data_IF_751987945149
#
_entry.id   IF_751987945149
#
_cell.length_a   1.000
_cell.length_b   1.000
_cell.length_c   1.000
_cell.angle_alpha   90.00
_cell.angle_beta   90.00
_cell.angle_gamma   90.00
#
_symmetry.space_group_name_H-M   'P 1'
#
loop_
_entity.id
_entity.type
_entity.pdbx_description
1 polymer ?
#
# COMPACT_ATOMS: atom_id res chain seq x y z
N UNK A 1 -25.67 -23.61 -15.11
CA UNK A 1 -24.27 -23.16 -15.23
C UNK A 1 -23.61 -21.63 -15.40
N UNK A 2 -22.83 -21.07 -14.59
CA UNK A 2 -22.27 -19.88 -15.08
C UNK A 2 -20.71 -20.70 -15.70
N UNK A 3 -20.66 -20.39 -16.54
CA UNK A 3 -19.69 -20.26 -17.35
C UNK A 3 -18.29 -19.53 -16.90
N UNK A 4 -17.15 -19.90 -16.00
CA UNK A 4 -16.73 -18.22 -15.70
C UNK A 4 -15.15 -18.30 -16.72
N UNK A 5 -15.50 -17.70 -17.90
CA UNK A 5 -14.98 -17.41 -19.38
C UNK A 5 -13.68 -16.62 -18.61
N UNK A 6 -12.54 -16.49 -18.91
CA UNK A 6 -11.80 -15.35 -18.42
C UNK A 6 -11.83 -14.57 -20.12
N UNK A 7 -12.38 -12.89 -20.15
CA UNK A 7 -12.11 -11.96 -20.87
C UNK A 7 -11.39 -10.94 -20.74
N UNK A 8 -10.61 -10.62 -21.55
CA UNK A 8 -9.57 -9.71 -21.81
C UNK A 8 -10.79 -8.03 -21.61
N UNK A 9 -10.20 -7.47 -20.45
CA UNK A 9 -10.66 -6.28 -20.46
C UNK A 9 -10.00 -5.24 -21.01
N UNK A 10 -9.02 -4.22 -21.36
CA UNK A 10 -8.52 -3.76 -22.12
C UNK A 10 -6.68 -4.01 -22.59
N UNK A 11 -6.11 -3.34 -22.84
CA UNK A 11 -4.79 -3.43 -22.87
C UNK A 11 -3.81 -1.80 -22.48
N UNK A 12 -4.09 -2.30 -20.89
CA UNK A 12 -3.97 -1.66 -20.12
C UNK A 12 -3.14 -2.42 -18.46
N UNK A 13 -2.90 -1.32 -17.70
CA UNK A 13 -1.61 -2.59 -16.44
C UNK A 13 -2.65 -1.82 -15.31
N UNK A 14 -2.78 -2.59 -14.22
CA UNK A 14 -3.47 -2.02 -13.14
C UNK A 14 -2.54 -1.00 -12.33
N UNK A 15 -2.75 -0.16 -11.82
CA UNK A 15 -2.08 0.89 -11.34
C UNK A 15 -1.27 0.48 -9.58
N UNK A 16 -1.32 -0.87 -10.05
CA UNK A 16 -0.64 -1.35 -8.28
C UNK A 16 0.10 -2.69 -8.74
N UNK A 17 1.37 -3.00 -8.04
CA UNK A 17 2.31 -4.10 -7.49
C UNK A 17 2.12 -4.96 -6.88
N UNK A 18 2.46 -5.80 -6.70
CA UNK A 18 1.87 -7.08 -5.62
C UNK A 18 0.40 -7.24 -5.65
N UNK A 19 0.18 -7.73 -4.60
CA UNK A 19 -1.09 -8.10 -3.84
C UNK A 19 -1.63 -6.77 -4.10
N UNK A 20 -3.34 -7.12 -4.35
CA UNK A 20 -4.24 -6.29 -4.29
C UNK A 20 -5.42 -6.68 -3.89
N UNK A 21 -6.14 -6.25 -2.93
CA UNK A 21 -7.49 -6.87 -1.67
C UNK A 21 -8.55 -5.63 -2.23
N UNK A 22 -9.41 -6.57 -2.57
CA UNK A 22 -10.74 -5.74 -2.19
C UNK A 22 -11.40 -5.54 -1.19
N UNK A 23 -11.97 -4.47 -0.53
CA UNK A 23 -12.20 -4.22 0.59
C UNK A 23 -13.71 -3.67 0.72
N UNK A 24 -14.31 -4.88 1.04
CA UNK A 24 -16.05 -4.43 1.29
C UNK A 24 -16.59 -3.38 2.26
N UNK A 25 -16.03 -2.80 2.89
CA UNK A 25 -16.13 -1.16 3.54
C UNK A 25 -16.15 -0.35 3.24
N UNK A 26 -15.02 -0.12 2.47
CA UNK A 26 -15.27 0.87 1.46
C UNK A 26 -15.59 1.23 -0.21
N UNK A 27 -15.70 -0.65 -0.38
CA UNK A 27 -16.53 -0.80 -1.70
C UNK A 27 -15.17 -0.37 -3.06
N UNK A 28 -13.99 -0.68 -2.46
CA UNK A 28 -12.76 -0.01 -3.04
C UNK A 28 -11.51 -1.47 -3.38
N UNK A 29 -10.92 -1.63 -4.37
CA UNK A 29 -9.45 -2.64 -4.28
C UNK A 29 -8.37 -1.56 -3.96
N UNK A 30 -7.70 -1.96 -2.51
CA UNK A 30 -6.16 -1.55 -2.01
C UNK A 30 -5.25 -2.62 -2.16
N UNK A 31 -4.34 -1.43 -2.24
CA UNK A 31 -2.78 -2.22 -2.91
C UNK A 31 -1.84 -1.04 -2.98
N UNK A 32 -0.39 -1.96 -3.43
CA UNK A 32 0.88 -0.73 -3.06
C UNK A 32 0.79 -0.16 -4.77
N UNK A 33 1.13 0.97 -4.56
CA UNK A 33 1.11 1.89 -5.90
C UNK A 33 2.25 1.63 -6.70
N UNK A 34 1.76 1.33 -8.27
CA UNK A 34 2.84 0.46 -8.92
C UNK A 34 4.05 1.81 -9.56
N UNK A 35 3.68 3.18 -9.54
CA UNK A 35 4.23 4.47 -9.91
C UNK A 35 5.12 5.07 -8.48
N UNK A 36 4.18 5.44 -7.18
CA UNK A 36 4.91 5.75 -5.66
C UNK A 36 4.91 4.60 -5.02
N UNK A 37 4.98 3.50 -4.70
CA UNK A 37 5.06 2.50 -4.06
C UNK A 37 4.23 2.86 -2.58
N UNK A 38 3.35 3.79 -2.56
CA UNK A 38 2.35 4.07 -1.52
C UNK A 38 1.05 3.19 -1.05
N UNK A 39 0.57 3.26 -0.10
CA UNK A 39 -0.84 2.40 -0.21
C UNK A 39 -1.79 3.18 -1.03
N UNK A 40 -2.70 2.17 -1.76
CA UNK A 40 -3.28 3.56 -2.82
C UNK A 40 -4.82 2.59 -2.71
N UNK A 41 -5.87 2.98 -3.26
CA UNK A 41 -7.07 2.65 -4.09
C UNK A 41 -7.77 3.09 -4.40
N UNK A 42 -8.39 1.75 -5.80
CA UNK A 42 -8.56 2.24 -6.91
C UNK A 42 -10.53 1.58 -6.95
N UNK A 43 -11.19 2.43 -7.83
CA UNK A 43 -12.29 1.58 -8.40
C UNK A 43 -11.82 0.61 -9.58
N UNK A 44 -11.94 -0.49 -9.75
CA UNK A 44 -11.77 -2.02 -10.45
C UNK A 44 -13.25 -2.25 -11.04
N UNK A 45 -14.46 -1.46 -10.44
CA UNK A 45 -15.43 -1.62 -11.42
C UNK A 45 -16.24 -1.59 -12.46
N UNK A 46 -15.56 0.11 -12.74
CA UNK A 46 -15.28 0.37 -14.16
C UNK A 46 -14.76 -0.28 -15.05
N UNK A 47 -14.78 -0.57 -16.26
CA UNK A 47 -13.88 -1.66 -17.27
C UNK A 47 -13.87 -0.87 -18.34
N UNK A 48 -14.21 0.10 -18.56
CA UNK A 48 -13.97 0.57 -19.63
C UNK A 48 -13.18 1.54 -20.39
N UNK A 49 -12.29 1.74 -19.32
CA UNK A 49 -10.88 2.80 -19.12
C UNK A 49 -9.67 2.38 -17.86
N UNK A 50 -8.85 2.75 -18.37
CA UNK A 50 -7.70 2.56 -16.98
C UNK A 50 -7.82 3.09 -15.75
N UNK A 51 -7.83 2.21 -15.16
CA UNK A 51 -8.58 2.47 -13.71
C UNK A 51 -7.45 3.61 -13.01
N UNK A 52 -8.04 4.46 -12.15
CA UNK A 52 -7.35 5.42 -11.74
C UNK A 52 -7.24 5.15 -9.90
N UNK A 53 -6.35 5.58 -9.55
CA UNK A 53 -5.88 5.84 -7.94
C UNK A 53 -6.98 6.75 -7.62
N UNK A 54 -8.34 6.66 -6.87
CA UNK A 54 -8.79 7.35 -6.06
C UNK A 54 -7.93 7.87 -4.70
N UNK A 55 -7.11 7.50 -4.22
CA UNK A 55 -6.56 8.39 -2.97
C UNK A 55 -5.01 7.54 -3.04
N UNK A 56 -3.33 7.64 -2.79
CA UNK A 56 -2.88 7.39 -1.87
C UNK A 56 -2.39 7.51 -0.61
N UNK A 57 -1.74 6.77 0.37
CA UNK A 57 -1.33 6.99 1.77
C UNK A 57 0.72 6.99 1.81
N UNK A 58 1.20 8.01 1.48
CA UNK A 58 2.62 7.53 2.22
C UNK A 58 2.87 7.79 3.72
N UNK A 59 2.62 6.39 4.77
CA UNK A 59 2.41 6.05 5.85
C UNK A 59 3.92 5.95 6.35
N UNK A 60 4.75 6.61 5.55
CA UNK A 60 5.91 6.41 6.59
C UNK A 60 7.23 6.98 5.67
N UNK A 61 7.49 7.95 6.08
CA UNK A 61 8.79 8.65 5.34
C UNK A 61 10.29 7.67 6.11
N UNK A 62 10.89 7.23 5.21
CA UNK A 62 12.42 6.63 5.29
C UNK A 62 13.43 7.82 5.63
N UNK A 63 14.23 7.70 6.37
CA UNK A 63 15.60 8.13 6.40
C UNK A 63 16.19 8.34 4.94
N UNK A 64 17.13 9.05 4.58
CA UNK A 64 17.52 9.23 3.69
C UNK A 64 19.02 8.28 3.27
N UNK A 65 19.31 7.76 4.04
CA UNK A 65 20.91 6.93 4.06
C UNK A 65 19.77 5.44 4.13
N UNK A 66 18.33 5.00 3.88
CA UNK A 66 17.70 3.58 4.20
C UNK A 66 17.32 3.52 2.25
N UNK A 67 18.01 2.69 2.19
CA UNK A 67 17.62 1.89 0.75
C UNK A 67 16.83 0.57 0.24
N UNK A 68 15.63 1.10 -0.02
CA UNK A 68 14.92 0.05 -0.07
C UNK A 68 15.36 -1.31 -0.73
N UNK A 69 15.28 -2.57 -0.10
CA UNK A 69 15.75 -3.77 -0.93
C UNK A 69 15.09 -4.40 -1.04
N UNK A 70 13.54 -4.80 -0.70
CA UNK A 70 12.23 -5.53 -0.89
C UNK A 70 11.72 -5.04 -1.51
N UNK A 71 10.52 -5.79 -2.12
CA UNK A 71 8.97 -5.39 -2.35
C UNK A 71 8.10 -5.01 -1.08
N UNK A 72 7.54 -4.23 -1.05
CA UNK A 72 6.31 -3.94 0.13
C UNK A 72 5.31 -5.03 0.16
N UNK A 73 4.95 -5.50 1.30
CA UNK A 73 3.95 -6.42 1.48
C UNK A 73 2.83 -5.90 2.26
N UNK A 74 1.59 -6.54 1.80
CA UNK A 74 0.52 -5.99 2.13
C UNK A 74 -0.42 -6.70 3.06
N UNK A 75 -0.99 -6.38 4.48
CA UNK A 75 -1.59 -7.93 4.34
C UNK A 75 -3.02 -6.99 5.35
N UNK A 76 -3.92 -7.54 4.82
CA UNK A 76 -5.43 -7.12 5.46
C UNK A 76 -5.47 -7.95 6.92
N UNK A 77 -5.95 -6.73 7.68
CA UNK A 77 -6.45 -7.07 8.64
C UNK A 77 -8.17 -7.40 9.03
N UNK A 78 -8.43 -7.33 8.27
CA UNK A 78 -10.45 -6.84 8.04
C UNK A 78 -10.78 -5.78 8.49
N UNK A 79 -11.93 -5.13 8.08
CA UNK A 79 -12.07 -3.82 8.49
C UNK A 79 -11.69 -2.62 8.10
N UNK A 80 -11.13 -2.60 7.10
CA UNK A 80 -10.74 -1.57 6.12
C UNK A 80 -9.13 -1.64 6.95
N UNK A 81 -8.71 -2.21 8.04
CA UNK A 81 -7.45 -1.81 8.21
C UNK A 81 -6.21 -3.07 7.55
N UNK A 82 -5.05 -2.36 7.42
CA UNK A 82 -4.10 -3.19 6.81
C UNK A 82 -2.81 -3.15 7.96
N UNK A 83 -2.21 -3.72 7.75
CA UNK A 83 -0.37 -3.70 8.25
C UNK A 83 0.70 -3.89 6.24
N UNK A 84 1.25 -2.68 6.57
CA UNK A 84 2.04 -2.79 5.30
C UNK A 84 3.69 -3.02 5.90
N UNK A 85 4.66 -3.77 5.55
CA UNK A 85 5.65 -4.17 5.95
C UNK A 85 6.55 -3.62 5.02
N UNK A 86 7.58 -2.73 4.77
CA UNK A 86 8.78 -2.43 4.02
C UNK A 86 10.12 -2.38 4.84
N UNK A 87 10.58 -2.81 3.89
CA UNK A 87 11.63 -3.74 4.04
C UNK A 87 12.96 -2.62 3.24
N UNK A 88 14.11 -2.23 4.11
CA UNK A 88 15.56 -1.41 3.71
C UNK A 88 16.70 -1.71 4.68
N UNK A 89 17.63 -1.31 3.67
CA UNK A 89 19.11 -1.47 4.19
C UNK A 89 19.79 -0.16 4.58
N UNK A 90 20.30 -0.20 5.63
CA UNK A 90 20.97 0.80 6.08
C UNK A 90 22.62 0.46 5.95
N UNK A 91 23.04 1.42 5.34
CA UNK A 91 24.87 1.09 4.92
C UNK A 91 25.12 2.27 5.04
N UNK A 92 25.99 2.19 6.60
CA UNK A 92 26.90 3.08 7.18
C UNK A 92 28.37 2.60 7.03
N UNK A 93 28.84 4.11 6.25
CA UNK A 93 30.46 3.62 6.02
C UNK A 93 31.13 4.06 7.38
N UNK A 94 31.52 2.61 7.36
CA UNK A 94 32.86 2.40 8.66
C UNK A 94 33.84 2.67 7.95
N UNK A 95 34.68 4.05 8.80
CA UNK A 95 36.03 3.95 8.10
C UNK A 95 37.22 2.76 8.11
N UNK A 96 37.48 2.72 6.52
CA UNK A 96 38.84 1.72 6.76
C UNK A 96 38.72 0.02 6.25
N UNK A 97 37.67 -0.04 6.59
CA UNK A 97 37.65 -1.47 6.39
C UNK A 97 36.58 -1.77 5.07
N UNK A 98 37.08 -2.78 4.29
CA UNK A 98 35.39 -3.20 3.32
C UNK A 98 34.57 -4.37 3.62
N UNK A 99 34.25 -4.40 5.10
CA UNK A 99 33.28 -4.60 5.40
C UNK A 99 32.28 -3.71 5.77
N UNK A 100 31.24 -3.37 4.96
CA UNK A 100 29.91 -2.93 5.52
C UNK A 100 29.29 -3.84 6.34
N UNK A 101 29.20 -3.45 7.62
CA UNK A 101 28.22 -4.14 8.39
C UNK A 101 26.44 -3.35 8.21
N UNK A 102 25.80 -3.90 6.86
CA UNK A 102 24.96 -3.27 6.42
C UNK A 102 23.23 -3.99 7.18
N UNK A 103 22.26 -2.81 8.01
CA UNK A 103 21.50 -3.90 9.14
C UNK A 103 20.38 -3.45 8.21
N UNK A 104 19.85 -5.00 8.04
CA UNK A 104 18.17 -5.14 7.58
C UNK A 104 17.08 -4.28 8.15
N UNK A 105 16.29 -3.69 7.86
CA UNK A 105 15.58 -2.92 8.44
C UNK A 105 14.06 -3.16 8.01
N UNK A 106 13.09 -3.52 8.93
CA UNK A 106 11.60 -3.67 8.57
C UNK A 106 11.01 -2.38 9.46
N UNK A 107 9.83 -2.18 8.76
CA UNK A 107 8.98 -0.90 9.10
C UNK A 107 7.66 -1.76 9.06
N UNK A 108 6.82 -1.75 10.17
CA UNK A 108 5.42 -1.93 9.95
C UNK A 108 4.41 -1.16 10.28
N UNK A 109 3.77 -0.56 9.57
CA UNK A 109 3.01 0.12 9.84
C UNK A 109 1.75 0.21 9.36
N UNK A 110 0.63 -0.12 10.50
CA UNK A 110 -0.75 -0.32 10.29
C UNK A 110 -1.59 1.00 9.64
N UNK A 111 -2.23 0.55 8.91
CA UNK A 111 -3.18 2.06 8.12
C UNK A 111 -4.67 1.40 7.88
N UNK A 112 -5.71 2.37 8.34
CA UNK A 112 -7.23 2.11 8.47
C UNK A 112 -7.29 3.04 7.03
N UNK A 113 -8.18 2.43 6.56
CA UNK A 113 -9.04 2.78 5.23
C UNK A 113 -10.88 3.52 5.36
N UNK A 114 -10.85 4.52 5.18
CA UNK A 114 -11.92 4.83 6.36
C UNK A 114 -13.20 6.08 4.70
N UNK A 115 -13.95 5.38 4.24
CA UNK A 115 -14.90 6.39 3.85
C UNK A 115 -14.92 7.88 4.17
N UNK A 116 -15.07 8.77 3.63
CA UNK A 116 -15.15 10.31 4.32
C UNK A 116 -16.72 10.15 4.46
N UNK A 117 -17.05 10.45 5.37
CA UNK A 117 -18.77 10.72 5.69
C UNK A 117 -18.75 12.46 5.35
N UNK A 118 -18.94 13.19 4.12
CA UNK A 118 -19.57 14.19 4.11
C UNK A 118 -20.97 14.30 5.09
N UNK A 119 -21.20 14.89 6.43
CA UNK A 119 -22.42 15.46 6.35
C UNK A 119 -23.14 16.82 5.29
N UNK A 120 -23.97 16.13 4.48
CA UNK A 120 -23.99 16.30 3.50
C UNK A 120 -25.12 18.04 4.08
N UNK A 121 -24.72 19.22 3.75
CA UNK A 121 -25.34 20.28 3.75
C UNK A 121 -25.18 20.91 2.79
N UNK A 122 -26.43 20.91 1.97
CA UNK A 122 -26.85 21.97 1.22
C UNK A 122 -26.30 21.75 -0.46
N UNK A 123 -26.15 20.83 -1.28
CA UNK A 123 -26.80 21.55 -2.77
C UNK A 123 -25.31 21.58 -3.42
N UNK A 124 -24.44 20.50 -3.38
CA UNK A 124 -23.42 20.23 -4.40
C UNK A 124 -23.48 18.80 -5.43
N UNK A 125 -23.54 18.75 -6.15
CA UNK A 125 -23.76 17.00 -6.96
C UNK A 125 -22.54 16.45 -7.58
N UNK A 126 -21.19 16.56 -6.41
CA UNK A 126 -20.05 15.95 -6.64
C UNK A 126 -19.98 15.12 -5.61
N UNK A 127 -20.72 14.34 -5.15
CA UNK A 127 -20.94 13.45 -3.99
C UNK A 127 -19.96 12.13 -4.43
N UNK A 128 -18.61 12.69 -4.30
CA UNK A 128 -17.34 11.92 -4.58
C UNK A 128 -16.72 11.79 -2.77
N UNK A 129 -17.64 10.61 -1.89
CA UNK A 129 -17.05 10.49 -0.78
C UNK A 129 -15.42 10.34 -1.19
N UNK A 130 -14.96 11.36 -0.03
CA UNK A 130 -13.16 11.72 -0.01
C UNK A 130 -12.94 10.37 0.59
N UNK A 131 -11.86 9.15 0.43
CA UNK A 131 -11.35 8.18 0.89
C UNK A 131 -10.36 8.76 1.83
N UNK A 132 -10.23 8.65 3.13
CA UNK A 132 -9.16 9.00 3.95
C UNK A 132 -8.24 7.68 4.26
N UNK A 133 -7.08 7.56 4.61
CA UNK A 133 -6.14 6.77 5.37
C UNK A 133 -5.59 7.14 6.08
N UNK A 134 -5.84 6.66 7.30
CA UNK A 134 -5.24 7.20 8.58
C UNK A 134 -4.20 6.12 8.49
N UNK A 135 -2.84 6.42 8.55
CA UNK A 135 -1.94 5.94 9.27
C UNK A 135 -1.29 5.86 10.53
N UNK A 136 -1.10 4.61 11.12
CA UNK A 136 -1.00 4.64 12.76
C UNK A 136 0.52 4.27 12.90
N UNK A 137 1.09 3.86 14.13
CA UNK A 137 2.62 4.23 14.67
C UNK A 137 3.26 3.16 13.97
N UNK A 138 3.86 3.05 13.92
CA UNK A 138 5.33 2.57 12.62
C UNK A 138 5.76 1.47 13.71
N UNK A 139 6.18 0.32 13.50
CA UNK A 139 6.96 -0.22 14.58
C UNK A 139 8.25 -0.87 13.73
N UNK A 140 9.72 0.00 14.15
CA UNK A 140 10.70 -0.25 13.57
C UNK A 140 11.48 -1.79 14.35
N UNK A 141 11.88 -2.38 13.36
CA UNK A 141 13.22 -4.60 13.66
C UNK A 141 13.96 -4.06 12.64
N UNK A 142 15.08 -4.12 13.76
CA UNK A 142 16.68 -3.79 13.04
C UNK A 142 17.67 -4.67 13.48
N UNK A 143 17.86 -5.80 12.41
CA UNK A 143 18.88 -6.57 13.37
C UNK A 143 18.85 -8.07 12.11
N UNK A 144 19.89 -8.87 12.50
CA UNK A 144 20.09 -10.23 11.21
C UNK A 144 18.98 -11.11 11.38
N UNK A 145 17.89 -10.77 12.30
CA UNK A 145 16.24 -11.76 12.69
C UNK A 145 15.47 -11.15 11.42
N UNK A 146 15.66 -11.80 10.44
CA UNK A 146 15.11 -11.70 9.06
C UNK A 146 13.61 -12.13 9.66
N UNK A 147 12.10 -11.00 9.40
CA UNK A 147 11.34 -11.46 9.87
C UNK A 147 10.51 -12.03 8.35
N UNK A 148 10.62 -13.16 8.59
CA UNK A 148 9.77 -13.91 7.58
C UNK A 148 8.62 -13.08 7.65
N UNK A 149 8.34 -12.75 6.48
CA UNK A 149 6.50 -12.60 6.85
C UNK A 149 5.83 -13.88 5.95
N UNK A 150 5.17 -14.72 7.06
CA UNK A 150 4.57 -15.92 6.80
C UNK A 150 2.70 -15.15 6.11
N UNK A 151 3.30 -15.53 4.97
CA UNK A 151 1.62 -15.21 4.02
C UNK A 151 0.82 -16.58 4.53
#
# INVERSE_FOLDING_TARGET
MRSLTWSHLGKWMLPFTGKVEYVPEVKLWVGISASTHELAAADLSSMNSQPQLLATCKEFDPPEEWKRCKDSQLVNLGSGKFCIARFFHNRTPQGGSDELIGMDITVLTGVEVVPSVYHANGNDSSGKGELQMIPHKSRLYAGSDTIWAVL
#
